data_IF_122845662351
#
_entry.id   IF_122845662351
#
_cell.length_a   1.000
_cell.length_b   1.000
_cell.length_c   1.000
_cell.angle_alpha   90.00
_cell.angle_beta   90.00
_cell.angle_gamma   90.00
#
_symmetry.space_group_name_H-M   'P 1'
#
loop_
_entity.id
_entity.type
_entity.pdbx_description
1 polymer ?
#
# COMPACT_ATOMS: atom_id res chain seq x y z
N UNK A 1 -44.00 -0.47 25.73
CA UNK A 1 -43.01 -0.27 24.66
C UNK A 1 -41.52 -1.06 24.79
N UNK A 2 -41.00 -1.86 23.78
CA UNK A 2 -39.23 -2.16 23.88
C UNK A 2 -38.52 -0.88 23.91
N UNK A 3 -37.10 -1.14 24.11
CA UNK A 3 -36.32 0.05 23.72
C UNK A 3 -35.88 -0.31 23.02
N UNK A 4 -36.15 0.62 21.41
CA UNK A 4 -35.29 0.29 20.09
C UNK A 4 -33.89 0.51 20.19
N UNK A 5 -33.76 1.52 21.22
CA UNK A 5 -32.06 1.27 21.26
C UNK A 5 -31.58 0.49 22.21
N UNK A 6 -30.35 -0.35 22.28
CA UNK A 6 -29.56 -0.97 23.18
C UNK A 6 -28.55 -0.24 23.62
N UNK A 7 -27.48 -0.22 24.39
CA UNK A 7 -26.59 0.45 25.24
C UNK A 7 -25.20 -0.33 24.19
N UNK A 8 -24.06 0.68 24.62
CA UNK A 8 -22.69 0.03 23.64
C UNK A 8 -22.02 -0.27 24.85
N UNK A 9 -21.18 -1.29 25.34
CA UNK A 9 -22.11 -2.26 25.00
C UNK A 9 -23.16 -3.19 25.97
N UNK A 10 -24.07 -3.77 25.05
CA UNK A 10 -25.30 -4.19 25.51
C UNK A 10 -25.30 -4.96 27.31
N UNK A 11 -24.88 -5.13 27.65
CA UNK A 11 -25.12 -5.24 29.13
C UNK A 11 -25.32 -4.56 30.18
N UNK A 12 -24.29 -3.28 29.45
CA UNK A 12 -24.93 -1.83 30.30
C UNK A 12 -26.41 -1.90 30.42
N UNK A 13 -27.13 -1.85 31.47
CA UNK A 13 -28.44 -1.87 31.59
C UNK A 13 -28.97 0.14 32.05
N UNK A 14 -27.60 0.80 31.96
CA UNK A 14 -28.01 2.39 32.39
C UNK A 14 -28.95 3.19 31.99
N UNK A 15 -29.98 3.34 32.75
CA UNK A 15 -31.12 3.94 31.62
C UNK A 15 -30.46 5.38 31.15
N UNK A 16 -29.81 6.00 31.13
CA UNK A 16 -29.59 7.50 30.88
C UNK A 16 -27.73 7.16 30.40
N UNK A 17 -27.46 5.61 29.60
CA UNK A 17 -26.21 5.85 29.22
C UNK A 17 -26.33 6.55 28.00
N UNK A 18 -25.24 7.45 27.99
CA UNK A 18 -24.35 8.38 26.64
C UNK A 18 -24.80 7.41 25.24
N UNK A 19 -24.30 6.00 25.48
CA UNK A 19 -23.41 5.14 23.75
C UNK A 19 -24.85 5.00 23.45
N UNK A 20 -25.31 4.68 22.33
CA UNK A 20 -26.77 3.72 22.36
C UNK A 20 -26.50 3.35 20.38
N UNK A 21 -27.16 2.31 20.44
CA UNK A 21 -27.44 1.50 18.84
C UNK A 21 -28.78 1.22 18.61
N UNK A 22 -29.15 0.94 17.69
CA UNK A 22 -30.36 0.32 17.84
C UNK A 22 -30.20 -1.69 17.46
N UNK A 23 -31.40 -2.06 18.30
CA UNK A 23 -31.23 -3.39 17.79
C UNK A 23 -31.08 -4.15 16.65
N UNK A 24 -30.63 -5.12 16.21
CA UNK A 24 -30.81 -5.90 15.03
C UNK A 24 -31.63 -6.27 14.48
N UNK A 25 -32.00 -6.01 13.29
CA UNK A 25 -33.11 -6.43 12.91
C UNK A 25 -32.94 -8.11 11.56
N UNK A 26 -33.35 -9.27 11.81
CA UNK A 26 -33.11 -10.15 11.78
C UNK A 26 -33.81 -10.70 10.27
N UNK A 27 -33.86 -11.25 9.33
CA UNK A 27 -34.64 -11.62 8.15
C UNK A 27 -34.18 -13.29 8.09
N UNK A 28 -35.01 -14.14 8.46
CA UNK A 28 -34.50 -15.56 7.92
C UNK A 28 -35.05 -15.89 6.49
N UNK A 29 -33.81 -15.67 5.48
CA UNK A 29 -33.78 -16.38 4.21
C UNK A 29 -33.25 -17.65 3.63
N UNK A 30 -34.44 -18.34 2.90
CA UNK A 30 -34.25 -19.65 2.36
C UNK A 30 -34.48 -21.26 3.41
N UNK A 31 -34.63 -22.01 3.43
CA UNK A 31 -34.80 -23.06 4.07
C UNK A 31 -34.23 -24.53 3.49
N UNK A 32 -33.88 -25.11 4.90
CA UNK A 32 -32.99 -25.95 4.77
C UNK A 32 -31.37 -25.82 4.36
N UNK A 33 -30.53 -26.59 3.42
CA UNK A 33 -29.15 -26.46 3.67
C UNK A 33 -29.10 -24.93 2.77
N UNK A 34 -30.06 -24.14 2.18
CA UNK A 34 -29.59 -22.94 1.76
C UNK A 34 -30.25 -21.69 2.90
N UNK A 35 -30.58 -22.12 3.90
CA UNK A 35 -31.03 -20.90 4.76
C UNK A 35 -29.52 -19.78 5.08
N UNK A 36 -30.10 -18.49 5.16
CA UNK A 36 -29.46 -17.79 5.50
C UNK A 36 -29.94 -16.17 6.22
N UNK A 37 -29.55 -15.73 7.28
CA UNK A 37 -29.67 -14.61 7.79
C UNK A 37 -29.31 -13.67 7.46
N UNK A 38 -29.88 -12.21 6.58
CA UNK A 38 -30.49 -11.39 6.46
C UNK A 38 -30.25 -10.25 7.32
N UNK A 39 -28.89 -9.48 8.02
CA UNK A 39 -28.81 -8.16 8.78
C UNK A 39 -29.55 -7.39 8.19
N UNK A 40 -30.66 -6.36 8.71
CA UNK A 40 -31.32 -5.52 7.45
C UNK A 40 -31.00 -4.45 7.95
N UNK A 41 -30.71 -3.77 8.94
CA UNK A 41 -30.31 -2.20 9.48
C UNK A 41 -28.12 -2.55 9.91
N UNK A 42 -27.86 -3.67 9.46
CA UNK A 42 -26.55 -3.29 9.88
C UNK A 42 -25.77 -2.22 9.51
N UNK A 43 -26.38 -1.57 8.37
CA UNK A 43 -25.79 -0.32 8.36
C UNK A 43 -25.61 1.18 9.53
N UNK A 44 -27.16 0.88 10.23
CA UNK A 44 -27.10 1.87 11.18
C UNK A 44 -26.92 1.70 12.53
N UNK A 45 -26.01 -0.30 12.87
CA UNK A 45 -25.35 -0.35 14.14
C UNK A 45 -24.27 0.36 13.66
N UNK A 46 -23.36 0.01 12.60
CA UNK A 46 -22.10 0.08 12.21
C UNK A 46 -21.90 1.87 12.12
N UNK A 47 -22.81 2.17 11.70
CA UNK A 47 -23.11 3.98 11.78
C UNK A 47 -22.98 4.74 13.20
N UNK A 48 -23.62 3.58 13.98
CA UNK A 48 -23.45 3.98 15.63
C UNK A 48 -22.12 3.83 16.22
N UNK A 49 -21.71 2.74 16.38
CA UNK A 49 -20.06 2.17 15.98
C UNK A 49 -19.06 2.87 16.07
N UNK A 50 -19.50 3.85 14.44
CA UNK A 50 -18.30 4.48 13.72
C UNK A 50 -17.30 3.61 12.78
N UNK A 51 -17.95 2.49 12.43
CA UNK A 51 -17.12 1.50 11.99
C UNK A 51 -17.57 1.12 10.53
N UNK A 52 -17.23 0.96 9.50
CA UNK A 52 -17.57 0.41 8.24
C UNK A 52 -18.70 -1.12 8.28
N UNK A 53 -19.20 -0.88 7.80
CA UNK A 53 -21.01 -1.59 7.57
C UNK A 53 -20.20 -3.58 7.25
N UNK A 54 -18.92 -3.33 6.57
CA UNK A 54 -18.19 -5.11 6.25
C UNK A 54 -17.47 -5.07 7.37
N UNK A 55 -16.95 -4.47 8.20
CA UNK A 55 -16.20 -5.11 9.51
C UNK A 55 -17.11 -6.01 10.89
N UNK A 56 -18.69 -5.61 11.19
CA UNK A 56 -18.66 -6.42 11.95
C UNK A 56 -19.52 -7.54 11.56
N UNK A 57 -20.15 -7.48 9.94
CA UNK A 57 -20.22 -8.74 9.15
C UNK A 57 -19.23 -9.68 9.09
N UNK A 58 -18.01 -9.47 8.84
CA UNK A 58 -16.89 -10.14 8.46
C UNK A 58 -15.98 -11.00 9.61
N UNK A 59 -16.60 -9.70 11.03
CA UNK A 59 -16.44 -10.32 12.19
C UNK A 59 -16.94 -11.49 12.69
N UNK A 60 -18.37 -11.67 12.41
CA UNK A 60 -19.23 -12.68 12.43
C UNK A 60 -19.09 -13.55 12.13
N UNK A 61 -18.83 -13.12 10.66
CA UNK A 61 -18.62 -14.05 9.84
C UNK A 61 -17.26 -15.75 10.23
N UNK A 62 -16.06 -14.93 10.68
CA UNK A 62 -15.04 -15.41 10.81
C UNK A 62 -15.17 -16.34 12.47
N UNK A 63 -16.26 -15.44 13.30
CA UNK A 63 -16.29 -16.13 14.51
C UNK A 63 -17.32 -17.68 14.44
N UNK A 64 -18.61 -17.48 13.09
CA UNK A 64 -19.28 -18.74 13.25
C UNK A 64 -18.34 -19.54 12.34
N UNK A 65 -17.05 -19.29 11.53
CA UNK A 65 -17.04 -20.31 10.24
C UNK A 65 -17.43 -20.02 9.10
N UNK A 66 -18.42 -19.14 8.91
CA UNK A 66 -19.61 -18.54 7.71
C UNK A 66 -19.02 -18.10 6.57
N UNK A 67 -19.54 -18.07 5.70
CA UNK A 67 -20.07 -17.02 4.51
C UNK A 67 -20.18 -16.45 4.51
N UNK A 68 -20.10 -14.87 4.13
CA UNK A 68 -20.92 -13.65 4.64
C UNK A 68 -20.68 -13.19 2.95
N UNK A 69 -21.55 -12.45 2.65
CA UNK A 69 -22.59 -11.74 1.36
C UNK A 69 -22.28 -10.37 1.48
N UNK A 70 -21.50 -8.84 1.54
CA UNK A 70 -22.31 -7.94 1.47
C UNK A 70 -21.86 -7.33 0.30
N UNK A 71 -22.85 -6.91 -0.26
CA UNK A 71 -23.48 -5.76 -1.54
C UNK A 71 -24.02 -4.84 -1.30
N UNK A 72 -23.62 -3.66 -1.74
CA UNK A 72 -23.48 -2.11 -1.35
C UNK A 72 -24.46 -1.31 -3.03
N UNK A 73 -25.76 -1.56 -3.09
CA UNK A 73 -26.23 -1.02 -4.66
C UNK A 73 -26.69 0.29 -3.74
N UNK A 74 -26.47 1.46 -4.02
CA UNK A 74 -26.89 2.53 -3.95
C UNK A 74 -27.36 2.78 -2.16
N UNK A 75 -28.77 3.13 -1.99
CA UNK A 75 -28.76 3.01 -0.27
C UNK A 75 -29.33 1.48 0.51
N UNK A 76 -29.04 0.31 -0.52
CA UNK A 76 -29.65 -0.58 -0.46
C UNK A 76 -28.12 -1.73 0.21
N UNK A 77 -27.94 -1.75 1.32
CA UNK A 77 -27.26 -2.50 1.80
C UNK A 77 -27.72 -3.73 2.54
N UNK A 78 -27.05 -5.17 1.36
CA UNK A 78 -27.56 -6.53 1.97
C UNK A 78 -26.44 -6.49 2.27
N UNK A 79 -27.01 -7.15 3.42
CA UNK A 79 -25.34 -7.90 4.61
C UNK A 79 -26.47 -9.25 5.14
N UNK A 80 -25.78 -10.67 4.34
CA UNK A 80 -26.50 -12.08 4.59
C UNK A 80 -25.08 -12.70 4.88
N UNK A 81 -25.64 -13.58 6.03
CA UNK A 81 -24.66 -14.33 6.61
C UNK A 81 -25.31 -15.94 6.04
N UNK A 82 -24.37 -16.91 5.38
CA UNK A 82 -24.80 -17.94 5.22
C UNK A 82 -25.37 -19.04 6.95
N UNK A 83 -25.82 -19.64 7.21
CA UNK A 83 -26.55 -20.42 8.26
C UNK A 83 -27.30 -19.45 8.95
N UNK A 84 -28.31 -20.28 9.97
CA UNK A 84 -29.34 -19.63 10.91
C UNK A 84 -28.90 -19.19 11.67
N UNK A 85 -29.09 -17.77 12.42
CA UNK A 85 -28.68 -17.51 13.41
C UNK A 85 -29.60 -16.83 14.22
N UNK A 86 -29.54 -16.46 15.69
CA UNK A 86 -30.76 -15.96 16.64
C UNK A 86 -29.99 -14.65 16.89
N UNK A 87 -31.03 -13.82 17.14
CA UNK A 87 -30.34 -12.09 17.23
C UNK A 87 -29.67 -12.12 18.59
N UNK A 88 -30.05 -13.23 19.86
CA UNK A 88 -28.88 -13.36 20.92
C UNK A 88 -27.73 -14.10 20.76
N UNK A 89 -27.72 -14.37 19.55
CA UNK A 89 -26.01 -15.40 19.56
C UNK A 89 -25.57 -13.96 18.83
N UNK A 90 -26.59 -13.38 17.57
CA UNK A 90 -25.07 -12.09 16.76
C UNK A 90 -24.71 -10.91 17.86
N UNK A 91 -25.89 -10.71 19.21
CA UNK A 91 -25.46 -9.58 20.12
C UNK A 91 -24.05 -9.91 20.79
N UNK A 92 -24.62 -11.28 20.95
CA UNK A 92 -23.36 -11.36 22.03
C UNK A 92 -22.14 -11.82 21.27
N UNK A 93 -22.04 -11.89 20.17
CA UNK A 93 -20.47 -11.77 19.09
C UNK A 93 -20.42 -10.01 18.79
N UNK A 94 -21.70 -9.42 18.67
CA UNK A 94 -21.35 -8.00 18.77
C UNK A 94 -20.61 -7.38 19.20
N UNK A 95 -20.83 -7.73 20.71
CA UNK A 95 -20.30 -7.62 21.98
C UNK A 95 -19.22 -7.44 22.04
N UNK A 96 -18.74 -8.36 21.70
CA UNK A 96 -17.35 -9.24 21.58
C UNK A 96 -16.51 -8.17 20.73
N UNK A 97 -17.07 -8.19 19.88
CA UNK A 97 -16.60 -7.40 18.46
C UNK A 97 -16.29 -5.54 18.87
N UNK A 98 -17.19 -5.41 19.71
CA UNK A 98 -17.23 -4.26 20.14
C UNK A 98 -15.78 -3.88 21.21
N UNK A 99 -16.03 -5.05 22.50
CA UNK A 99 -14.84 -4.90 22.99
C UNK A 99 -13.64 -4.79 22.75
N UNK A 100 -13.15 -5.73 21.80
CA UNK A 100 -11.96 -5.86 21.21
C UNK A 100 -11.26 -5.17 20.05
N UNK A 101 -12.54 -4.03 19.51
CA UNK A 101 -12.34 -3.33 18.55
C UNK A 101 -12.67 -1.67 18.35
N UNK A 102 -13.96 -1.34 19.28
CA UNK A 102 -14.71 -0.34 19.31
C UNK A 102 -14.21 0.38 20.80
N UNK A 103 -14.34 0.03 21.79
CA UNK A 103 -13.81 0.39 22.97
C UNK A 103 -12.31 0.65 23.16
N UNK A 104 -12.32 2.03 23.92
CA UNK A 104 -10.92 2.16 24.25
C UNK A 104 -10.52 1.40 25.25
N UNK A 105 -9.58 0.66 25.45
CA UNK A 105 -9.10 -0.02 26.97
C UNK A 105 -8.23 0.53 28.15
N UNK A 106 -8.45 2.15 27.63
CA UNK A 106 -8.12 3.10 28.88
C UNK A 106 -9.49 3.67 29.60
N UNK A 107 -10.33 4.71 28.84
CA UNK A 107 -11.91 4.94 28.90
C UNK A 107 -13.20 4.44 28.92
N UNK A 108 -12.79 3.10 27.91
CA UNK A 108 -14.08 2.17 27.90
C UNK A 108 -15.33 2.68 27.36
N UNK A 109 -15.29 3.63 26.53
CA UNK A 109 -15.81 4.62 25.58
C UNK A 109 -15.83 4.07 23.91
N UNK A 110 -16.35 4.19 23.02
CA UNK A 110 -16.73 3.74 21.82
C UNK A 110 -16.42 5.15 20.85
N UNK A 111 -15.37 5.56 21.37
CA UNK A 111 -14.80 6.39 21.09
C UNK A 111 -13.42 6.21 20.17
N UNK A 112 -12.90 4.72 19.70
CA UNK A 112 -11.85 4.30 19.45
C UNK A 112 -12.08 4.02 17.62
N UNK A 113 -10.75 5.48 17.64
CA UNK A 113 -10.80 4.80 15.83
C UNK A 113 -9.35 3.94 15.40
N UNK A 114 -9.69 2.84 14.56
CA UNK A 114 -8.61 2.33 14.39
C UNK A 114 -8.18 2.92 13.14
N UNK A 115 -6.79 2.25 12.96
CA UNK A 115 -5.64 2.51 12.15
C UNK A 115 -4.79 1.47 12.05
N UNK A 116 -4.74 1.12 10.94
CA UNK A 116 -3.28 0.08 10.60
C UNK A 116 -1.90 1.25 10.27
N UNK A 117 -1.49 0.46 11.13
CA UNK A 117 0.37 0.91 10.98
C UNK A 117 1.68 -0.25 11.12
N UNK A 118 2.17 -0.09 10.24
CA UNK A 118 3.25 -1.31 10.37
C UNK A 118 2.67 -2.88 10.33
N UNK A 119 1.80 -3.46 9.54
CA UNK A 119 1.16 -4.33 9.63
C UNK A 119 0.55 -4.62 10.93
N UNK A 120 0.20 -3.77 11.81
CA UNK A 120 -0.65 -3.87 13.44
C UNK A 120 -1.70 -3.16 13.58
N UNK A 121 -2.78 -3.54 13.63
CA UNK A 121 -4.37 -3.26 13.92
C UNK A 121 -4.14 -2.11 15.22
N UNK A 122 -4.16 -0.69 15.14
CA UNK A 122 -3.74 -0.08 16.00
C UNK A 122 -5.20 0.68 16.14
N UNK A 123 -5.27 1.87 17.26
CA UNK A 123 -6.46 2.78 17.06
C UNK A 123 -5.77 3.88 17.92
N UNK A 124 -6.73 4.86 17.98
CA UNK A 124 -6.76 6.45 18.83
C UNK A 124 -7.92 6.52 19.41
N UNK A 125 -8.06 6.37 20.43
CA UNK A 125 -9.33 7.75 21.52
C UNK A 125 -9.36 8.64 20.91
N UNK A 126 -10.63 9.35 20.78
CA UNK A 126 -10.73 10.54 20.89
C UNK A 126 -11.30 11.03 22.25
N UNK A 127 -11.92 10.33 23.16
CA UNK A 127 -12.31 10.64 24.20
C UNK A 127 -11.08 11.09 24.93
N UNK A 128 -10.24 10.03 25.26
CA UNK A 128 -8.71 10.47 25.95
C UNK A 128 -7.42 10.01 25.14
N UNK A 129 -7.43 10.76 23.98
CA UNK A 129 -5.95 11.04 23.21
C UNK A 129 -5.65 9.35 23.34
N UNK A 130 -5.71 8.83 23.82
CA UNK A 130 -4.44 7.13 24.03
C UNK A 130 -4.35 6.22 23.09
N UNK A 131 -3.62 5.98 22.85
CA UNK A 131 -2.91 4.91 21.23
C UNK A 131 -2.83 3.47 22.18
N UNK A 132 -2.98 2.93 21.55
CA UNK A 132 -3.15 1.49 21.76
C UNK A 132 -3.36 0.51 20.57
N UNK A 133 -2.71 -0.72 20.79
CA UNK A 133 -2.38 -1.89 19.99
C UNK A 133 -3.91 -2.48 20.26
N UNK A 134 -4.84 -2.87 19.15
CA UNK A 134 -5.75 -3.72 19.34
C UNK A 134 -5.72 -5.65 19.32
N UNK A 135 -6.55 -6.01 19.58
CA UNK A 135 -6.27 -7.15 19.30
C UNK A 135 -5.93 -8.00 18.21
N UNK A 136 -4.51 -8.03 17.79
CA UNK A 136 -3.80 -8.53 16.27
C UNK A 136 -3.47 -9.97 16.31
N UNK A 137 -4.07 -11.09 17.43
CA UNK A 137 -4.15 -12.52 17.15
C UNK A 137 -5.11 -13.12 17.09
N UNK A 138 -6.31 -11.77 16.33
CA UNK A 138 -7.22 -12.70 16.06
C UNK A 138 -7.56 -12.59 14.16
N UNK A 139 -8.24 -13.48 13.62
CA UNK A 139 -8.07 -13.78 12.09
C UNK A 139 -8.73 -11.88 11.47
N UNK A 140 -9.55 -11.73 12.34
CA UNK A 140 -10.38 -10.39 12.11
C UNK A 140 -9.18 -9.31 11.49
N UNK A 141 -7.81 -9.13 12.34
CA UNK A 141 -7.18 -8.21 12.55
C UNK A 141 -6.16 -8.34 10.87
N UNK A 142 -5.99 -9.63 10.51
CA UNK A 142 -5.56 -9.70 9.38
C UNK A 142 -6.60 -9.41 8.39
N UNK A 143 -7.75 -9.23 8.16
CA UNK A 143 -8.90 -8.65 7.54
C UNK A 143 -9.04 -7.17 7.61
N UNK A 144 -8.42 -6.46 8.48
CA UNK A 144 -8.52 -5.22 8.43
C UNK A 144 -7.18 -4.67 7.93
N UNK A 145 -5.98 -5.40 7.95
CA UNK A 145 -4.84 -5.22 7.73
C UNK A 145 -5.09 -5.27 5.81
N UNK A 146 -5.61 -5.95 5.31
CA UNK A 146 -5.91 -5.54 3.96
C UNK A 146 -7.13 -5.24 3.49
N UNK A 147 -7.78 -4.50 4.44
CA UNK A 147 -8.80 -3.80 4.44
C UNK A 147 -9.15 -2.33 5.07
N UNK A 148 -8.00 -1.62 5.10
CA UNK A 148 -8.30 -0.70 6.08
C UNK A 148 -9.60 0.58 6.09
N UNK A 149 -9.56 0.75 6.91
CA UNK A 149 -10.93 1.82 7.31
C UNK A 149 -10.72 3.04 6.39
N UNK A 150 -11.42 3.42 5.61
CA UNK A 150 -12.15 4.73 5.37
C UNK A 150 -12.43 5.85 5.84
N UNK A 151 -11.43 6.60 5.84
CA UNK A 151 -11.11 7.88 6.87
C UNK A 151 -12.48 8.61 6.25
N UNK A 152 -13.41 8.94 7.30
CA UNK A 152 -14.00 10.15 7.00
C UNK A 152 -13.37 11.36 7.24
N UNK A 153 -13.06 12.23 6.62
CA UNK A 153 -12.09 13.62 6.50
C UNK A 153 -11.35 13.84 5.80
N UNK A 154 -10.80 13.68 4.85
CA UNK A 154 -10.08 13.51 3.72
C UNK A 154 -10.88 13.95 2.35
N UNK A 155 -10.53 14.84 1.67
CA UNK A 155 -11.28 15.23 0.40
C UNK A 155 -12.24 14.28 -0.48
N UNK A 156 -13.06 14.81 -0.82
CA UNK A 156 -14.29 13.55 -1.55
C UNK A 156 -13.92 13.37 -3.09
N UNK A 157 -12.62 13.35 -3.54
CA UNK A 157 -12.20 13.53 -5.24
C UNK A 157 -12.11 11.82 -5.30
N UNK A 158 -11.11 11.15 -4.44
CA UNK A 158 -10.36 10.00 -4.77
C UNK A 158 -11.64 8.21 -4.44
N UNK A 159 -12.63 8.67 -4.30
CA UNK A 159 -14.07 7.88 -4.01
C UNK A 159 -14.69 7.30 -5.33
N UNK A 160 -14.55 7.33 -6.97
CA UNK A 160 -15.00 7.42 -7.65
C UNK A 160 -14.50 5.89 -8.45
N UNK A 161 -13.13 5.89 -8.48
CA UNK A 161 -12.11 4.27 -9.16
C UNK A 161 -12.38 3.03 -8.15
N UNK A 162 -13.50 3.06 -6.97
CA UNK A 162 -13.29 1.75 -6.58
C UNK A 162 -14.59 1.06 -6.56
N UNK A 163 -14.92 1.03 -7.96
CA UNK A 163 -16.33 0.58 -8.72
C UNK A 163 -16.01 -0.49 -9.95
N UNK A 164 -15.16 -1.11 -9.68
CA UNK A 164 -15.43 -2.63 -10.95
C UNK A 164 -14.68 -3.51 -10.79
N UNK A 165 -14.59 -4.44 -10.45
CA UNK A 165 -13.92 -5.84 -10.36
C UNK A 165 -14.23 -6.71 -9.17
N UNK A 166 -15.00 -7.07 -8.86
CA UNK A 166 -15.20 -8.20 -7.54
C UNK A 166 -16.17 -9.52 -8.23
N UNK A 167 -15.82 -10.79 -8.12
CA UNK A 167 -14.89 -11.59 -9.10
C UNK A 167 -16.32 -12.73 -9.72
N UNK A 168 -15.52 -13.86 -9.96
CA UNK A 168 -16.10 -15.02 -9.41
C UNK A 168 -14.26 -15.63 -9.43
N UNK A 169 -13.98 -16.94 -8.65
CA UNK A 169 -12.82 -17.85 -8.03
C UNK A 169 -13.23 -18.96 -9.39
N UNK A 170 -11.86 -19.49 -9.78
CA UNK A 170 -11.61 -20.83 -10.54
C UNK A 170 -10.59 -21.76 -9.89
N UNK A 171 -11.20 -23.02 -9.55
CA UNK A 171 -10.17 -24.36 -8.73
C UNK A 171 -8.68 -24.23 -9.29
N UNK A 172 -8.23 -24.80 -8.56
CA UNK A 172 -6.69 -25.26 -8.46
C UNK A 172 -6.85 -26.66 -8.69
N UNK A 173 -6.29 -27.47 -9.42
CA UNK A 173 -5.71 -28.50 -9.79
C UNK A 173 -4.15 -28.38 -10.21
N UNK A 174 -3.42 -29.33 -8.82
CA UNK A 174 -2.02 -29.79 -9.41
C UNK A 174 -1.95 -31.07 -10.24
N UNK A 175 -0.73 -30.90 -10.92
CA UNK A 175 -0.22 -32.23 -11.55
C UNK A 175 1.46 -32.22 -11.41
N UNK A 176 1.49 -33.23 -10.34
CA UNK A 176 3.02 -33.46 -10.23
C UNK A 176 4.09 -33.99 -11.27
N UNK A 177 5.32 -34.45 -11.34
CA UNK A 177 6.28 -35.31 -12.29
C UNK A 177 6.36 -34.91 -13.60
N UNK A 178 7.89 -34.40 -13.54
CA UNK A 178 8.81 -35.28 -14.18
C UNK A 178 10.57 -34.49 -13.73
N UNK A 179 11.03 -35.69 -13.64
CA UNK A 179 12.51 -35.30 -13.05
C UNK A 179 13.38 -35.25 -13.96
N UNK A 180 14.97 -34.99 -14.34
CA UNK A 180 16.23 -35.27 -15.03
C UNK A 180 16.20 -34.66 -16.25
N UNK A 181 17.34 -34.01 -16.55
CA UNK A 181 18.97 -33.73 -16.05
C UNK A 181 19.72 -32.93 -16.67
N UNK A 182 20.39 -31.80 -16.10
CA UNK A 182 21.78 -32.37 -15.83
C UNK A 182 22.52 -30.88 -15.05
N UNK A 183 23.83 -31.40 -14.69
CA UNK A 183 24.17 -30.89 -13.52
C UNK A 183 25.75 -30.56 -14.12
N UNK A 184 26.62 -30.10 -13.42
CA UNK A 184 28.26 -29.61 -13.43
C UNK A 184 28.35 -28.14 -14.59
N UNK A 185 29.39 -27.13 -14.71
CA UNK A 185 30.04 -27.24 -13.48
C UNK A 185 30.18 -25.12 -13.00
N UNK A 186 30.52 -25.06 -12.38
CA UNK A 186 31.66 -24.96 -11.08
C UNK A 186 31.51 -24.21 -10.49
N UNK A 187 32.39 -24.33 -9.44
CA UNK A 187 32.99 -23.36 -8.25
C UNK A 187 34.36 -21.80 -8.77
N UNK A 188 34.09 -21.05 -8.63
CA UNK A 188 35.09 -20.12 -9.27
C UNK A 188 34.83 -18.57 -8.15
N UNK A 189 35.60 -18.55 -6.83
CA UNK A 189 36.10 -17.16 -6.58
C UNK A 189 35.39 -16.39 -5.62
N UNK A 190 34.44 -16.85 -4.29
CA UNK A 190 34.13 -16.47 -3.24
C UNK A 190 35.14 -15.28 -2.81
N UNK A 191 36.11 -15.27 -2.93
CA UNK A 191 37.66 -14.75 -2.49
C UNK A 191 38.08 -13.42 -3.07
N UNK A 192 37.52 -13.16 -4.67
CA UNK A 192 37.44 -12.04 -5.31
C UNK A 192 36.52 -10.64 -5.26
N UNK A 193 35.35 -11.66 -4.77
CA UNK A 193 33.96 -10.66 -4.14
C UNK A 193 34.60 -9.74 -3.04
N UNK A 194 35.48 -9.71 -2.10
CA UNK A 194 35.80 -9.53 -0.82
C UNK A 194 37.22 -8.56 -1.82
N UNK A 195 37.97 -8.72 -2.90
CA UNK A 195 38.84 -7.79 -3.34
C UNK A 195 38.09 -6.41 -3.73
N UNK A 196 36.81 -6.55 -4.55
CA UNK A 196 35.76 -5.56 -5.67
C UNK A 196 35.69 -4.90 -4.19
N UNK A 197 35.39 -5.49 -3.07
CA UNK A 197 34.85 -4.74 -2.07
C UNK A 197 35.57 -3.31 -2.05
N UNK A 198 37.01 -3.16 -1.93
CA UNK A 198 38.17 -2.39 -1.28
C UNK A 198 37.75 -1.33 -2.52
N UNK A 199 37.09 -1.37 -3.64
CA UNK A 199 36.81 -0.31 -4.94
C UNK A 199 35.61 0.47 -4.16
N UNK A 200 35.19 0.53 -3.56
CA UNK A 200 33.46 1.14 -2.91
C UNK A 200 34.55 2.54 -2.21
N UNK A 201 35.62 2.48 -1.97
CA UNK A 201 36.03 3.69 -0.91
C UNK A 201 36.05 5.10 -2.22
N UNK A 202 35.71 5.00 -3.12
CA UNK A 202 35.62 6.38 -4.15
C UNK A 202 34.24 7.39 -3.76
N UNK A 203 33.14 6.73 -3.22
CA UNK A 203 32.03 7.30 -2.89
C UNK A 203 31.56 7.58 -1.91
N UNK A 204 32.04 6.93 -0.67
CA UNK A 204 32.36 7.37 0.50
C UNK A 204 32.80 8.52 0.59
N UNK A 205 34.18 9.13 0.32
CA UNK A 205 35.20 10.13 0.23
C UNK A 205 34.24 11.54 0.19
N UNK A 206 33.10 11.80 -0.77
CA UNK A 206 32.55 13.26 -1.09
C UNK A 206 31.23 13.37 -0.10
N UNK A 207 30.89 12.17 1.17
CA UNK A 207 30.44 12.14 2.25
C UNK A 207 31.27 12.84 3.48
N UNK A 208 32.21 12.97 3.32
CA UNK A 208 32.94 13.23 4.26
C UNK A 208 33.18 14.36 5.06
N UNK A 209 32.74 15.76 4.39
CA UNK A 209 32.70 17.08 5.33
C UNK A 209 31.05 16.53 6.35
N UNK A 210 31.41 16.89 7.59
CA UNK A 210 30.94 16.92 8.60
C UNK A 210 29.83 17.47 8.66
N UNK A 211 30.08 18.62 8.11
CA UNK A 211 28.91 19.65 7.69
C UNK A 211 27.42 19.10 6.79
N UNK A 212 27.87 18.20 6.05
CA UNK A 212 27.10 17.79 5.14
C UNK A 212 26.29 16.45 5.50
N UNK A 213 26.83 15.74 6.35
CA UNK A 213 26.58 14.44 6.93
C UNK A 213 25.57 15.13 8.58
N UNK A 214 25.83 15.99 9.00
CA UNK A 214 24.88 16.60 9.97
C UNK A 214 24.13 17.39 9.90
N UNK A 215 23.65 18.12 8.31
CA UNK A 215 22.82 18.65 7.92
C UNK A 215 21.67 17.50 7.12
N UNK A 216 22.39 16.37 6.21
CA UNK A 216 21.64 15.55 6.48
C UNK A 216 20.66 14.77 7.49
N UNK A 217 21.79 14.90 8.94
CA UNK A 217 20.85 13.94 9.56
C UNK A 217 19.61 15.10 10.26
N UNK A 218 19.68 16.33 10.27
CA UNK A 218 19.35 17.19 10.53
C UNK A 218 17.86 16.99 9.36
N UNK A 219 17.89 17.53 8.13
CA UNK A 219 16.19 17.38 7.16
C UNK A 219 16.13 15.97 7.53
N UNK A 220 16.41 14.72 7.66
CA UNK A 220 16.33 13.52 8.00
C UNK A 220 15.44 13.41 8.90
N UNK A 221 15.61 14.06 10.15
CA UNK A 221 14.92 14.23 11.84
C UNK A 221 13.71 14.99 11.42
N UNK A 222 14.25 16.06 10.63
CA UNK A 222 13.05 17.14 10.38
C UNK A 222 11.58 16.68 9.43
N UNK A 223 12.46 15.88 8.62
CA UNK A 223 11.18 15.06 7.67
C UNK A 223 10.67 13.54 8.46
N UNK A 224 11.36 13.31 9.36
CA UNK A 224 10.93 12.22 10.22
C UNK A 224 9.84 13.11 10.84
N UNK A 225 10.05 14.31 11.71
CA UNK A 225 9.00 14.90 12.80
C UNK A 225 8.18 15.53 11.81
N UNK A 226 8.04 15.87 10.91
CA UNK A 226 6.93 16.31 10.33
C UNK A 226 6.63 16.86 9.25
N UNK A 227 5.77 15.93 8.24
CA UNK A 227 5.54 16.27 7.29
C UNK A 227 4.79 17.47 6.28
N UNK A 228 5.45 18.46 6.71
CA UNK A 228 4.76 19.61 6.61
C UNK A 228 5.67 20.26 5.22
N UNK A 229 5.22 20.64 3.74
CA UNK A 229 5.82 20.85 2.74
C UNK A 229 5.99 22.14 3.36
N UNK A 230 5.80 22.82 3.85
CA UNK A 230 6.28 24.03 3.93
C UNK A 230 8.00 24.61 4.69
N UNK A 231 8.22 23.79 5.25
CA UNK A 231 9.37 23.59 6.15
C UNK A 231 10.15 22.58 5.54
N UNK A 232 10.09 21.87 4.68
CA UNK A 232 11.01 21.52 3.57
C UNK A 232 11.54 22.03 2.59
N UNK A 233 10.67 22.98 2.07
CA UNK A 233 10.80 23.83 1.23
C UNK A 233 12.02 25.37 1.72
N UNK A 234 11.25 25.65 3.17
CA UNK A 234 12.15 26.22 3.75
C UNK A 234 13.76 25.65 3.81
N UNK A 235 14.21 24.70 4.70
CA UNK A 235 15.42 23.78 4.59
C UNK A 235 16.19 24.10 3.92
N UNK A 236 15.46 23.38 2.17
CA UNK A 236 16.15 23.78 1.06
C UNK A 236 16.71 24.70 0.81
N UNK A 237 16.07 26.25 1.26
CA UNK A 237 16.36 27.40 0.82
C UNK A 237 17.20 27.89 1.45
N UNK A 238 17.49 27.34 2.37
CA UNK A 238 18.22 27.69 4.08
C UNK A 238 19.80 26.91 3.60
N UNK A 239 19.38 26.03 2.89
CA UNK A 239 20.87 24.93 2.36
C UNK A 239 21.92 25.96 1.74
N UNK A 240 21.43 26.87 1.00
CA UNK A 240 22.60 27.57 -0.01
C UNK A 240 23.30 26.56 -1.25
N UNK A 241 22.37 25.95 -2.43
CA UNK A 241 22.53 25.20 -2.88
C UNK A 241 24.04 26.09 -4.17
N UNK A 242 24.89 25.50 -3.49
CA UNK A 242 26.46 25.38 -4.52
C UNK A 242 26.66 25.10 -5.44
N UNK A 243 26.58 25.44 -6.63
CA UNK A 243 26.90 25.07 -7.87
C UNK A 243 27.81 23.59 -8.05
N UNK A 244 26.93 22.89 -8.12
CA UNK A 244 28.01 21.02 -8.91
C UNK A 244 27.37 19.87 -7.60
N UNK A 245 26.56 20.26 -6.56
CA UNK A 245 26.11 19.54 -5.55
C UNK A 245 24.86 18.39 -5.82
N UNK A 246 24.36 19.31 -6.91
CA UNK A 246 23.05 19.39 -6.94
C UNK A 246 22.12 17.65 -7.03
N UNK A 247 22.91 16.88 -7.60
CA UNK A 247 23.02 15.34 -7.42
C UNK A 247 23.22 14.78 -6.28
N UNK A 248 23.78 15.37 -5.40
CA UNK A 248 24.09 14.76 -4.31
C UNK A 248 22.96 15.11 -3.26
N UNK A 249 22.31 16.33 -3.55
CA UNK A 249 21.14 16.60 -2.39
C UNK A 249 20.19 15.64 -2.98
N UNK A 250 19.98 15.42 -4.37
CA UNK A 250 18.65 14.84 -4.99
C UNK A 250 18.61 13.38 -4.15
N UNK A 251 19.76 12.71 -4.28
CA UNK A 251 20.00 11.93 -3.40
C UNK A 251 19.72 11.68 -2.10
N UNK A 252 20.08 12.63 -1.34
CA UNK A 252 19.52 13.09 0.15
C UNK A 252 18.04 13.20 0.47
N UNK A 253 17.71 13.99 -0.45
CA UNK A 253 16.38 14.12 -1.11
C UNK A 253 15.73 13.02 -0.79
N UNK A 254 16.11 11.98 -1.88
CA UNK A 254 15.38 10.72 -1.94
C UNK A 254 15.24 9.53 -0.92
N UNK A 255 16.52 10.06 -0.36
CA UNK A 255 16.44 8.65 1.12
C UNK A 255 16.05 9.42 1.68
N UNK A 256 15.81 10.92 2.33
CA UNK A 256 14.69 11.02 3.32
C UNK A 256 13.27 10.72 3.18
N UNK A 257 12.58 11.14 1.87
CA UNK A 257 11.44 11.22 1.49
C UNK A 257 10.84 9.56 1.68
N UNK A 258 11.56 8.63 1.22
CA UNK A 258 11.37 7.00 0.84
C UNK A 258 11.77 6.18 1.91
N UNK A 259 11.31 5.49 2.95
CA UNK A 259 11.53 4.46 3.70
C UNK A 259 11.18 2.84 2.76
N UNK A 260 11.58 1.94 3.69
CA UNK A 260 11.09 0.32 4.03
C UNK A 260 9.49 0.25 2.97
N UNK A 261 8.51 1.04 3.23
CA UNK A 261 7.50 1.26 2.82
C UNK A 261 7.41 2.30 1.85
N UNK A 262 8.96 2.27 0.62
CA UNK A 262 8.44 3.27 -0.30
C UNK A 262 7.32 3.02 -1.63
N UNK A 263 6.35 1.55 -1.95
CA UNK A 263 5.76 1.16 -2.53
C UNK A 263 4.64 2.35 -2.12
N UNK A 264 4.03 2.93 -1.42
CA UNK A 264 2.76 3.37 -0.65
C UNK A 264 3.34 4.82 0.03
N UNK A 265 4.52 5.36 -0.30
CA UNK A 265 4.99 6.94 -0.45
C UNK A 265 5.87 7.19 -1.13
N UNK A 266 5.12 6.85 -2.74
CA UNK A 266 5.36 7.30 -4.29
C UNK A 266 4.69 7.82 -4.58
N UNK A 267 3.35 7.31 -3.92
CA UNK A 267 1.82 7.70 -4.21
C UNK A 267 1.63 9.19 -3.60
N UNK A 268 2.26 9.31 -2.41
CA UNK A 268 2.06 10.75 -0.98
C UNK A 268 2.89 11.25 -1.92
N UNK A 269 4.26 11.55 -2.07
CA UNK A 269 5.51 11.95 -2.31
C UNK A 269 5.84 12.21 -3.78
N UNK A 270 5.38 11.69 -4.77
CA UNK A 270 6.02 11.75 -5.95
C UNK A 270 5.61 13.46 -6.77
N UNK A 271 4.85 13.86 -6.32
CA UNK A 271 4.58 15.62 -6.67
C UNK A 271 5.45 16.66 -5.44
N UNK A 272 6.24 15.69 -4.66
CA UNK A 272 7.02 16.71 -3.70
C UNK A 272 8.32 16.66 -4.21
N UNK A 273 8.54 15.36 -4.47
CA UNK A 273 9.86 14.81 -5.31
C UNK A 273 10.06 15.67 -6.69
N UNK A 274 8.98 15.20 -7.09
CA UNK A 274 9.35 16.63 -8.30
C UNK A 274 9.56 18.04 -8.35
N UNK A 275 8.41 18.75 -7.47
CA UNK A 275 8.84 20.22 -7.01
C UNK A 275 9.86 20.50 -6.00
N UNK A 276 10.73 19.18 -5.99
CA UNK A 276 12.21 19.55 -5.39
C UNK A 276 12.99 19.47 -6.32
N UNK A 277 13.09 18.25 -7.59
CA UNK A 277 13.85 18.02 -8.50
C UNK A 277 13.81 19.10 -9.69
N UNK A 278 13.46 20.00 -9.67
CA UNK A 278 12.95 20.95 -10.67
C UNK A 278 13.33 22.39 -10.20
N UNK A 279 13.26 22.40 -8.55
CA UNK A 279 13.98 23.67 -7.92
C UNK A 279 15.42 23.28 -7.81
N UNK A 280 15.92 22.30 -7.59
CA UNK A 280 17.57 21.95 -7.51
C UNK A 280 17.86 21.77 -8.99
N UNK A 281 17.15 21.71 -9.81
CA UNK A 281 17.47 21.88 -11.48
C UNK A 281 18.61 20.73 -11.94
N UNK A 282 17.81 19.72 -11.25
CA UNK A 282 18.26 18.12 -11.83
C UNK A 282 17.85 18.40 -13.47
N UNK A 283 19.12 18.07 -13.92
CA UNK A 283 18.79 18.23 -15.86
C UNK A 283 18.54 16.59 -15.85
N UNK A 284 18.30 15.72 -15.66
CA UNK A 284 17.94 14.31 -15.89
C UNK A 284 17.26 13.65 -14.81
N UNK A 285 15.89 14.23 -14.23
CA UNK A 285 15.51 13.49 -13.61
C UNK A 285 15.28 12.03 -13.48
N UNK A 286 14.67 11.39 -14.18
CA UNK A 286 14.66 10.08 -14.49
C UNK A 286 15.78 8.80 -14.43
N UNK A 287 17.03 9.56 -14.73
CA UNK A 287 18.30 9.01 -14.77
C UNK A 287 18.67 8.66 -13.42
N UNK A 288 18.68 10.05 -12.29
CA UNK A 288 18.72 10.22 -11.22
C UNK A 288 17.99 9.15 -10.22
N UNK A 289 16.36 9.67 -9.91
CA UNK A 289 15.79 9.12 -9.75
C UNK A 289 15.84 7.22 -9.89
N UNK A 290 15.85 6.69 -11.20
CA UNK A 290 16.34 5.48 -11.72
C UNK A 290 17.40 4.91 -10.68
N UNK A 291 18.87 5.61 -10.61
CA UNK A 291 19.57 5.19 -10.15
C UNK A 291 19.93 5.48 -8.44
N UNK A 292 19.04 6.20 -7.96
CA UNK A 292 18.64 6.24 -6.48
C UNK A 292 18.04 5.13 -6.32
N UNK A 293 17.41 4.55 -6.83
CA UNK A 293 16.39 2.99 -6.75
C UNK A 293 16.99 2.15 -6.61
N UNK A 294 18.10 1.85 -7.62
CA UNK A 294 18.96 0.94 -7.36
C UNK A 294 20.00 0.90 -6.07
N UNK A 295 20.73 1.93 -5.60
CA UNK A 295 21.14 2.43 -4.24
C UNK A 295 20.26 2.11 -3.45
N UNK A 296 19.13 2.52 -3.29
CA UNK A 296 18.39 2.06 -2.40
C UNK A 296 18.11 0.83 -2.06
N UNK A 297 17.91 0.14 -3.44
CA UNK A 297 17.56 -1.38 -2.82
C UNK A 297 19.16 -2.12 -2.11
N UNK A 298 20.05 -2.43 -2.88
CA UNK A 298 21.23 -2.58 -3.10
C UNK A 298 22.31 -2.25 -2.48
N UNK A 299 22.12 -0.76 -1.44
CA UNK A 299 22.80 -0.09 -0.61
C UNK A 299 21.93 0.17 0.37
N UNK A 300 21.27 1.03 0.74
CA UNK A 300 20.52 1.48 1.68
C UNK A 300 19.78 0.28 2.51
N UNK A 301 19.13 -0.22 2.04
CA UNK A 301 18.22 -1.61 2.37
C UNK A 301 18.60 -3.12 2.33
N UNK A 302 20.20 -3.03 1.79
CA UNK A 302 20.89 -4.46 1.56
C UNK A 302 20.56 -6.02 2.30
N UNK A 303 19.81 -5.32 3.54
CA UNK A 303 19.67 -6.68 4.40
C UNK A 303 18.16 -6.73 4.56
N UNK A 304 17.44 -6.25 3.08
CA UNK A 304 16.04 -6.77 2.95
C UNK A 304 15.72 -7.18 1.88
N UNK A 305 15.17 -8.15 1.45
CA UNK A 305 14.64 -8.89 0.43
C UNK A 305 13.32 -8.34 -0.26
N UNK A 306 13.87 -7.23 -1.47
CA UNK A 306 12.96 -6.55 -2.15
C UNK A 306 12.83 -7.16 -3.81
N UNK A 307 13.64 -8.34 -3.56
CA UNK A 307 13.74 -8.64 -5.33
C UNK A 307 12.06 -8.93 -5.81
N UNK A 308 11.52 -9.64 -5.41
CA UNK A 308 9.90 -10.05 -5.54
C UNK A 308 9.19 -8.42 -5.93
N UNK A 309 9.56 -7.70 -5.14
CA UNK A 309 8.81 -6.27 -5.12
C UNK A 309 9.56 -4.82 -6.02
N UNK A 310 10.73 -5.39 -6.78
CA UNK A 310 11.22 -4.51 -7.74
C UNK A 310 10.39 -3.81 -8.76
N UNK A 311 9.87 -5.20 -9.60
CA UNK A 311 8.40 -4.71 -10.39
C UNK A 311 8.13 -4.22 -10.42
N UNK A 312 6.97 -4.34 -8.92
CA UNK A 312 5.48 -3.46 -8.49
C UNK A 312 6.05 -2.31 -8.35
N UNK A 313 7.30 -2.16 -7.54
CA UNK A 313 7.85 -0.44 -7.30
C UNK A 313 8.42 0.48 -8.30
N UNK A 314 8.34 -0.11 -9.26
CA UNK A 314 8.95 0.46 -10.56
C UNK A 314 8.18 0.88 -11.53
N UNK A 315 6.82 -0.04 -10.88
CA UNK A 315 5.51 0.17 -11.77
C UNK A 315 4.41 1.64 -11.30
N UNK A 316 4.84 1.80 -9.96
CA UNK A 316 4.33 2.75 -9.25
C UNK A 316 5.22 4.22 -9.28
N UNK A 317 6.67 3.53 -9.74
CA UNK A 317 7.21 5.22 -10.26
C UNK A 317 6.98 6.08 -12.19
N UNK A 318 6.16 4.55 -12.60
CA UNK A 318 5.87 4.52 -14.07
C UNK A 318 4.23 5.08 -13.79
N UNK A 319 3.58 5.09 -13.11
CA UNK A 319 2.30 5.35 -12.78
C UNK A 319 2.05 6.46 -12.53
N UNK A 320 3.32 6.92 -11.20
CA UNK A 320 3.16 8.56 -10.68
C UNK A 320 3.63 9.59 -11.40
N UNK A 321 4.53 9.08 -12.56
CA UNK A 321 4.94 9.73 -14.08
C UNK A 321 6.16 10.62 -13.54
N UNK A 322 7.06 9.38 -12.71
CA UNK A 322 8.31 10.09 -12.20
C UNK A 322 9.65 9.48 -12.70
N UNK A 323 9.34 8.09 -13.71
CA UNK A 323 10.19 7.45 -15.06
C UNK A 323 9.48 7.16 -15.92
N UNK A 324 9.52 7.60 -17.10
CA UNK A 324 8.88 7.45 -18.45
C UNK A 324 9.15 5.82 -18.86
N UNK A 325 7.79 5.11 -19.57
CA UNK A 325 8.18 4.03 -19.87
C UNK A 325 9.48 3.68 -21.06
N UNK A 326 9.66 4.86 -22.02
CA UNK A 326 11.23 5.19 -22.47
C UNK A 326 11.72 5.35 -22.04
N UNK A 327 12.11 6.08 -21.10
CA UNK A 327 13.56 5.63 -19.99
C UNK A 327 14.26 4.01 -19.17
N UNK A 328 12.74 3.60 -19.77
CA UNK A 328 13.11 2.46 -18.20
C UNK A 328 13.26 1.15 -19.31
N UNK A 329 12.67 1.45 -20.88
CA UNK A 329 12.94 0.12 -21.81
C UNK A 329 14.29 0.74 -22.56
N UNK A 330 14.53 1.72 -22.53
CA UNK A 330 16.05 2.80 -23.21
C UNK A 330 17.00 2.04 -22.18
N UNK A 331 17.11 2.09 -20.73
CA UNK A 331 18.06 1.88 -19.93
C UNK A 331 18.19 0.49 -20.20
N UNK A 332 16.75 -0.53 -20.02
CA UNK A 332 16.91 -1.90 -20.04
C UNK A 332 17.65 -2.26 -21.17
N UNK A 333 17.90 -1.43 -22.64
CA UNK A 333 18.42 -1.93 -23.80
C UNK A 333 19.98 -1.50 -23.43
N UNK A 334 20.10 -0.99 -22.82
CA UNK A 334 21.70 -0.10 -22.51
C UNK A 334 22.19 1.01 -23.85
N UNK A 335 20.79 1.87 -24.07
CA UNK A 335 20.81 3.10 -24.95
C UNK A 335 21.25 4.11 -24.44
N UNK A 336 21.08 4.23 -22.89
CA UNK A 336 21.36 5.43 -21.63
C UNK A 336 22.71 5.16 -21.07
N UNK A 337 23.28 5.93 -21.71
CA UNK A 337 24.94 5.90 -20.28
C UNK A 337 24.54 7.15 -19.14
N UNK A 338 24.88 5.57 -18.02
CA UNK A 338 24.24 6.99 -16.96
C UNK A 338 25.64 6.50 -16.34
N UNK A 339 27.32 6.21 -16.61
CA UNK A 339 28.24 6.18 -16.04
C UNK A 339 29.00 7.35 -15.35
N UNK A 340 28.83 8.75 -15.83
CA UNK A 340 29.16 9.52 -15.46
C UNK A 340 28.48 10.21 -14.09
N UNK A 341 27.54 9.10 -13.52
CA UNK A 341 26.69 9.51 -12.26
C UNK A 341 27.28 8.99 -11.24
N UNK A 342 27.16 9.52 -9.75
CA UNK A 342 28.18 9.31 -8.84
C UNK A 342 27.43 8.14 -7.86
N UNK A 343 26.31 8.04 -8.36
CA UNK A 343 25.41 6.70 -7.75
C UNK A 343 25.68 5.33 -8.67
N UNK A 344 25.89 5.91 -9.95
CA UNK A 344 26.38 4.64 -11.34
C UNK A 344 27.19 3.74 -10.22
N UNK A 345 26.81 2.14 -10.03
CA UNK A 345 27.46 1.49 -10.05
C UNK A 345 26.94 -0.41 -10.66
N UNK A 346 27.51 -0.65 -11.78
CA UNK A 346 27.55 -1.48 -12.65
C UNK A 346 27.26 -2.79 -12.37
N UNK A 347 27.65 -3.15 -10.63
CA UNK A 347 26.85 -4.45 -10.14
C UNK A 347 25.51 -3.93 -9.47
N UNK A 348 25.00 -3.04 -9.32
CA UNK A 348 23.74 -2.56 -8.98
C UNK A 348 22.77 -2.14 -10.32
N UNK A 349 23.49 -1.97 -11.33
CA UNK A 349 22.78 -1.64 -12.64
C UNK A 349 22.19 -3.50 -12.98
N UNK A 350 23.43 -4.05 -13.36
CA UNK A 350 23.11 -5.59 -13.87
C UNK A 350 21.88 -6.31 -13.28
N UNK A 351 21.88 -6.37 -11.95
CA UNK A 351 21.11 -6.57 -11.43
C UNK A 351 19.64 -6.19 -11.14
N UNK A 352 19.63 -4.86 -10.90
CA UNK A 352 18.53 -4.16 -11.46
C UNK A 352 17.29 -4.49 -12.27
N UNK A 353 18.52 -5.01 -13.80
CA UNK A 353 17.90 -5.91 -14.74
C UNK A 353 17.17 -6.89 -14.46
N UNK A 354 18.06 -8.05 -13.96
CA UNK A 354 17.74 -9.18 -13.56
C UNK A 354 16.32 -9.08 -12.54
N UNK A 355 16.30 -8.41 -11.27
CA UNK A 355 14.85 -8.02 -10.54
C UNK A 355 13.85 -7.38 -11.49
N UNK A 356 13.86 -6.21 -13.07
CA UNK A 356 13.20 -5.34 -13.16
C UNK A 356 12.42 -6.18 -14.75
N UNK A 357 13.30 -7.38 -14.75
CA UNK A 357 12.67 -7.71 -16.46
C UNK A 357 11.25 -8.26 -16.37
N UNK A 358 10.35 -8.88 -15.70
CA UNK A 358 8.75 -8.76 -15.66
C UNK A 358 8.15 -7.80 -16.12
N UNK A 359 8.76 -6.41 -15.64
CA UNK A 359 8.23 -5.05 -16.11
C UNK A 359 8.08 -4.36 -16.91
N UNK A 360 9.68 -4.88 -17.48
CA UNK A 360 10.16 -3.89 -19.21
C UNK A 360 9.30 -4.95 -19.97
N UNK A 361 9.46 -6.10 -19.72
CA UNK A 361 8.74 -7.42 -20.87
C UNK A 361 7.43 -6.73 -20.63
N UNK A 362 6.54 -6.27 -20.00
CA UNK A 362 5.31 -5.86 -19.67
C UNK A 362 5.30 -4.71 -20.41
N UNK A 363 5.71 -3.78 -20.23
CA UNK A 363 6.04 -2.55 -20.98
C UNK A 363 6.30 -2.44 -22.24
N UNK A 364 7.42 -3.64 -22.75
CA UNK A 364 7.29 -3.92 -24.57
C UNK A 364 6.42 -4.40 -25.11
N UNK A 365 5.53 -5.08 -24.45
CA UNK A 365 4.22 -5.32 -24.74
C UNK A 365 2.98 -4.86 -24.57
N UNK A 366 3.14 -3.64 -24.19
CA UNK A 366 1.50 -2.81 -24.16
C UNK A 366 1.66 -2.36 -25.93
N UNK A 367 2.88 -1.57 -26.55
CA UNK A 367 2.67 -1.72 -27.94
C UNK A 367 2.65 -2.46 -29.39
N UNK A 368 2.65 -3.39 -28.73
CA UNK A 368 1.95 -4.31 -29.92
C UNK A 368 0.45 -4.31 -29.84
N UNK A 369 -0.15 -4.26 -28.71
CA UNK A 369 -1.83 -4.42 -28.52
C UNK A 369 -2.32 -2.83 -29.18
N UNK A 370 -1.75 -1.89 -29.10
CA UNK A 370 -2.16 -0.40 -29.82
C UNK A 370 -1.36 -0.45 -31.53
N UNK A 371 -0.65 -1.77 -31.88
CA UNK A 371 -0.49 -1.34 -33.13
C UNK A 371 -1.01 -2.18 -33.81
N UNK A 372 -1.61 -2.91 -32.92
CA UNK A 372 -2.88 -4.29 -33.66
C UNK A 372 -4.02 -3.27 -34.03
N UNK A 373 -4.78 -2.44 -32.82
CA UNK A 373 -5.67 -2.20 -33.11
C UNK A 373 -5.37 -1.13 -34.24
N UNK A 374 -4.66 -0.01 -34.33
CA UNK A 374 -4.75 0.72 -35.52
C UNK A 374 -4.52 0.35 -36.94
N UNK A 375 -3.84 -1.07 -37.12
CA UNK A 375 -3.84 -1.92 -38.39
C UNK A 375 -5.10 -2.36 -38.57
N UNK A 376 -6.16 -2.96 -37.74
CA UNK A 376 -7.62 -2.95 -37.75
C UNK A 376 -7.92 -2.17 -38.31
N UNK A 377 -8.06 -0.83 -37.69
CA UNK A 377 -8.57 0.39 -38.00
C UNK A 377 -8.41 0.51 -39.58
N UNK A 378 -7.32 1.32 -40.09
CA UNK A 378 -6.74 1.36 -41.47
C UNK A 378 -7.43 0.42 -42.40
N UNK A 379 -7.42 -0.73 -42.25
CA UNK A 379 -8.11 -2.23 -43.25
C UNK A 379 -9.37 -2.38 -42.84
N UNK A 380 -10.13 -1.46 -41.95
CA UNK A 380 -11.76 -1.50 -41.55
C UNK A 380 -12.18 0.01 -42.56
N UNK A 381 -11.75 0.76 -42.54
CA UNK A 381 -11.07 2.18 -43.63
C UNK A 381 -11.64 1.89 -45.03
N UNK A 382 -10.29 1.01 -45.07
CA UNK A 382 -9.77 0.85 -47.02
C UNK A 382 -11.17 0.10 -47.32
N UNK A 383 -11.41 -0.74 -46.42
CA UNK A 383 -12.90 -1.85 -46.67
C UNK A 383 -13.93 -0.64 -46.89
N UNK A 384 -14.32 0.08 -46.60
CA UNK A 384 -15.44 1.17 -46.56
C UNK A 384 -15.13 1.92 -47.77
N UNK A 385 -13.88 2.75 -47.99
CA UNK A 385 -13.81 2.81 -49.38
C UNK A 385 -13.88 2.17 -50.85
N UNK A 386 -14.05 1.04 -50.82
CA UNK A 386 -14.18 0.03 -51.73
C UNK A 386 -15.39 -0.07 -52.17
N UNK A 387 -16.85 0.05 -51.55
CA UNK A 387 -17.94 -0.22 -51.85
C UNK A 387 -18.69 0.92 -52.34
#
# INVERSE_FOLDING_TARGET
MEKSTLNIPSYIQEPNYRYQMPRMILKIEGKGNGIKTNVVNMNEVSKALRVPTEYPLKFMGIEYGSQIIFKEKGNDVSTIINGSFKEEQLQKTLDKFIEKYVLCPKCKYPEFVLRVKQNTVCGKCDSCGERAKCDNTHKFASYIIKNPPKLRGINKEEQKNQKEEIVPVGQVPVPADKQKDLKKEKKVEEKDLVKNIKKLEASDLLLESENLKNKVEQLTECIKGQRNQANIIKEIKDFQINKGLENQISHIVFQSIFTVNIAHEVDCNAELLQKLYSKLKIQKMEDDILLNLQYFFYKTYQNQDFTQYIPTILKIFYDNNLISEQIIVDWADNKIDLKDHFLYNEIFNNKFKEDTNQIVEWLRNADYDEQEEEVIEETEEQKQAQN
#
